data_IF_871464363311
#
_entry.id   IF_871464363311
#
_cell.length_a   1.000
_cell.length_b   1.000
_cell.length_c   1.000
_cell.angle_alpha   90.00
_cell.angle_beta   90.00
_cell.angle_gamma   90.00
#
_symmetry.space_group_name_H-M   'P 1'
#
loop_
_entity.id
_entity.type
_entity.pdbx_description
1 polymer ?
#
# COMPACT_ATOMS: atom_id res chain seq x y z
N UNK A 1 8.18 -9.84 -2.92
CA UNK A 1 7.47 -8.61 -2.09
C UNK A 1 6.86 -7.53 -3.40
N UNK A 2 5.58 -7.23 -2.83
CA UNK A 2 4.40 -6.43 -3.91
C UNK A 2 4.67 -5.15 -3.37
N UNK A 3 4.96 -4.41 -4.09
CA UNK A 3 4.28 -2.82 -4.16
C UNK A 3 3.30 -2.24 -4.68
N UNK A 4 2.53 -1.88 -3.46
CA UNK A 4 1.18 -1.13 -3.41
C UNK A 4 1.40 0.41 -3.73
N UNK A 5 1.36 1.20 -4.58
CA UNK A 5 1.69 2.46 -4.72
C UNK A 5 -0.26 2.93 -4.50
N UNK A 6 -0.65 3.89 -3.33
CA UNK A 6 -1.52 4.65 -3.49
C UNK A 6 -1.88 6.32 -3.51
N UNK A 7 -2.91 6.32 -4.70
CA UNK A 7 -3.48 7.50 -5.30
C UNK A 7 -4.06 7.72 -4.56
N UNK A 8 -4.40 8.91 -4.95
CA UNK A 8 -5.91 9.49 -4.12
C UNK A 8 -7.05 10.19 -5.32
N UNK A 9 -6.51 8.96 -6.37
CA UNK A 9 -7.24 9.07 -7.35
C UNK A 9 -8.48 8.25 -7.35
N UNK A 10 -8.65 6.78 -6.25
CA UNK A 10 -9.57 5.57 -5.86
C UNK A 10 -9.72 5.79 -4.69
N UNK A 11 -10.85 5.31 -3.74
CA UNK A 11 -11.56 5.46 -2.71
C UNK A 11 -10.40 4.22 -1.63
N UNK A 12 -10.55 5.06 -0.84
CA UNK A 12 -9.63 3.96 0.28
C UNK A 12 -9.92 3.06 0.40
N UNK A 13 -11.45 2.40 0.03
CA UNK A 13 -11.65 0.90 0.60
C UNK A 13 -11.30 0.24 -0.72
N UNK A 14 -11.03 0.75 -2.06
CA UNK A 14 -10.53 -0.14 -2.88
C UNK A 14 -8.95 -0.49 -2.67
N UNK A 15 -8.20 0.35 -1.83
CA UNK A 15 -6.84 0.14 -1.95
C UNK A 15 -6.75 -0.86 -0.21
N UNK A 16 -8.08 -0.53 0.64
CA UNK A 16 -8.04 -1.97 1.54
C UNK A 16 -8.67 -3.24 1.45
N UNK A 17 -9.37 -3.14 0.04
CA UNK A 17 -9.78 -4.27 -0.66
C UNK A 17 -8.57 -5.15 -1.15
N UNK A 18 -8.25 -4.41 -2.22
CA UNK A 18 -6.69 -4.41 -2.56
C UNK A 18 -5.39 -5.35 -1.49
N UNK A 19 -5.69 -4.71 -0.41
CA UNK A 19 -4.51 -5.03 0.57
C UNK A 19 -4.79 -5.97 1.03
N UNK A 20 -6.29 -6.32 1.55
CA UNK A 20 -6.68 -7.60 1.95
C UNK A 20 -6.42 -8.87 1.44
N UNK A 21 -7.02 -8.72 -0.47
CA UNK A 21 -6.57 -9.46 -1.67
C UNK A 21 -5.21 -10.30 -1.66
N UNK A 22 -4.37 -9.34 -1.57
CA UNK A 22 -2.98 -9.61 -1.59
C UNK A 22 -2.55 -10.20 -0.45
N UNK A 23 -2.69 -10.66 1.16
CA UNK A 23 -3.07 -11.29 1.70
C UNK A 23 -3.79 -12.79 1.88
N UNK A 24 -5.08 -12.95 1.37
CA UNK A 24 -5.98 -13.99 1.34
C UNK A 24 -5.60 -14.49 0.10
N UNK A 25 -4.93 -14.05 -1.21
CA UNK A 25 -4.93 -14.36 -2.67
C UNK A 25 -6.16 -14.40 -2.92
N UNK A 26 -5.49 -13.86 -4.31
CA UNK A 26 -6.54 -13.48 -5.25
C UNK A 26 -6.75 -14.44 -6.47
N UNK A 27 -8.19 -15.24 -6.89
CA UNK A 27 -8.26 -15.68 -7.85
C UNK A 27 -8.78 -14.55 -8.96
N UNK A 28 -7.72 -14.22 -9.94
CA UNK A 28 -7.74 -13.85 -11.04
C UNK A 28 -9.03 -14.01 -12.28
N UNK A 29 -9.66 -13.31 -12.70
CA UNK A 29 -11.16 -14.00 -13.58
C UNK A 29 -10.36 -15.17 -14.59
N UNK A 30 -9.12 -15.51 -15.08
CA UNK A 30 -8.38 -16.38 -15.61
C UNK A 30 -8.53 -17.47 -14.84
N UNK A 31 -8.54 -17.79 -13.60
CA UNK A 31 -8.38 -18.91 -12.91
C UNK A 31 -6.57 -18.63 -12.03
N UNK A 32 -6.05 -18.08 -12.30
CA UNK A 32 -4.79 -17.89 -11.51
C UNK A 32 -4.74 -17.51 -10.52
N UNK A 33 -4.75 -18.78 -9.32
CA UNK A 33 -4.48 -18.34 -8.47
C UNK A 33 -3.09 -17.27 -8.05
N UNK A 34 -3.31 -16.08 -7.53
CA UNK A 34 -2.21 -14.98 -7.24
C UNK A 34 -1.57 -15.73 -5.61
N UNK A 35 -0.38 -16.48 -5.94
CA UNK A 35 -0.22 -16.97 -4.10
C UNK A 35 -0.56 -15.99 -2.99
N UNK A 36 -0.88 -15.77 -1.85
CA UNK A 36 -0.88 -15.15 -0.94
C UNK A 36 0.50 -14.15 -0.65
N UNK A 37 0.72 -12.78 -0.33
CA UNK A 37 1.86 -12.09 -0.23
C UNK A 37 2.31 -12.18 0.83
N UNK A 38 3.94 -12.52 1.36
CA UNK A 38 4.03 -12.14 2.12
C UNK A 38 4.58 -11.11 3.24
N UNK A 39 5.46 -10.12 1.63
CA UNK A 39 5.23 -9.10 2.03
C UNK A 39 4.90 -8.01 1.50
N UNK A 40 4.17 -6.78 1.31
CA UNK A 40 3.43 -5.30 0.80
C UNK A 40 4.12 -4.33 1.21
N UNK A 41 4.31 -3.87 0.32
CA UNK A 41 5.08 -2.03 0.50
C UNK A 41 4.02 -1.18 0.05
N UNK A 42 3.21 -0.23 0.87
CA UNK A 42 2.11 0.31 0.83
C UNK A 42 2.72 1.99 0.56
N UNK A 43 3.28 2.49 -0.29
CA UNK A 43 3.63 4.07 -0.50
C UNK A 43 2.67 4.83 -0.85
N UNK A 44 2.51 5.85 -0.31
CA UNK A 44 1.61 6.85 -0.50
C UNK A 44 2.25 8.45 -0.86
N UNK A 45 1.78 9.39 -1.32
CA UNK A 45 2.55 11.01 -1.60
C UNK A 45 1.39 11.76 -1.00
N UNK A 46 1.99 12.99 -0.12
CA UNK A 46 1.20 13.84 0.74
C UNK A 46 -0.11 13.34 0.87
N UNK A 47 -1.21 13.77 0.14
CA UNK A 47 -2.76 13.72 0.73
C UNK A 47 -3.16 12.27 0.75
N UNK A 48 -2.36 10.87 -0.03
CA UNK A 48 -2.51 9.77 -0.08
C UNK A 48 -2.08 8.84 1.03
N UNK A 49 -1.04 9.75 1.77
CA UNK A 49 -0.23 8.96 3.04
C UNK A 49 -1.52 8.71 3.93
N UNK A 50 -2.66 9.08 4.07
CA UNK A 50 -4.01 9.19 5.54
C UNK A 50 -4.20 7.44 4.32
N UNK A 51 -4.60 7.51 3.26
CA UNK A 51 -5.26 6.28 2.68
C UNK A 51 -4.64 5.17 2.91
N UNK A 52 -2.68 5.32 2.69
CA UNK A 52 -2.16 4.51 2.89
C UNK A 52 -1.72 3.06 4.15
N UNK A 53 -2.06 4.72 5.48
CA UNK A 53 -1.71 4.59 6.54
C UNK A 53 -3.51 3.79 6.88
N UNK A 54 -4.57 3.88 6.25
CA UNK A 54 -5.84 3.52 7.00
C UNK A 54 -5.81 1.84 6.65
N UNK A 55 -5.24 1.87 5.21
CA UNK A 55 -4.90 0.31 4.18
C UNK A 55 -4.24 -0.95 5.26
N UNK A 56 -3.08 -0.34 5.69
CA UNK A 56 -2.03 -1.01 6.68
C UNK A 56 -3.09 -1.55 8.09
N UNK A 57 -3.18 -0.66 8.54
CA UNK A 57 -4.52 -0.80 9.67
C UNK A 57 -5.73 -1.65 9.54
N UNK A 58 -5.93 -1.26 8.51
CA UNK A 58 -6.94 -2.73 8.49
C UNK A 58 -6.47 -3.62 7.94
N UNK A 59 -5.53 -3.72 7.02
CA UNK A 59 -5.23 -5.45 7.32
C UNK A 59 -4.18 -5.99 8.60
N UNK A 60 -3.86 -5.35 9.22
CA UNK A 60 -3.31 -5.63 10.77
C UNK A 60 -4.69 -5.49 11.58
N UNK A 61 -5.87 -4.89 11.59
CA UNK A 61 -6.83 -4.89 12.30
C UNK A 61 -7.48 -6.18 12.43
N UNK A 62 -7.57 -6.88 10.96
CA UNK A 62 -7.85 -8.25 10.62
C UNK A 62 -6.64 -9.47 11.13
N UNK A 63 -6.04 -9.06 11.27
CA UNK A 63 -4.77 -9.81 11.76
C UNK A 63 -4.78 -10.97 10.77
N UNK A 64 -4.17 -10.49 9.51
CA UNK A 64 -4.01 -10.91 8.34
C UNK A 64 -2.46 -10.68 8.37
N UNK A 65 -1.94 -9.38 8.79
CA UNK A 65 -0.41 -9.04 8.51
C UNK A 65 0.03 -7.72 9.66
N UNK A 66 1.01 -7.65 10.30
CA UNK A 66 1.85 -6.98 10.65
C UNK A 66 2.57 -5.75 9.97
N UNK A 67 2.66 -4.41 10.93
CA UNK A 67 3.72 -3.69 10.42
C UNK A 67 5.31 -3.73 10.70
N UNK A 68 5.94 -3.91 10.00
CA UNK A 68 7.18 -4.34 10.29
C UNK A 68 8.09 -2.91 10.46
N UNK A 69 7.88 -2.03 9.46
CA UNK A 69 8.64 -0.82 9.16
C UNK A 69 7.78 0.12 8.76
N UNK A 70 7.92 1.62 8.76
CA UNK A 70 7.55 2.66 8.33
C UNK A 70 8.95 3.32 8.23
N UNK A 71 8.51 4.00 6.65
CA UNK A 71 9.74 5.14 6.67
C UNK A 71 9.21 6.11 5.91
N UNK A 72 9.21 7.51 6.10
CA UNK A 72 8.97 8.90 5.47
C UNK A 72 10.32 9.51 4.75
N UNK A 73 9.95 9.53 3.38
CA UNK A 73 10.81 9.96 2.52
C UNK A 73 10.95 11.64 1.71
N UNK A 74 11.47 12.12 1.72
CA UNK A 74 10.79 13.37 -0.14
C UNK A 74 11.70 13.09 -0.85
N UNK A 75 11.01 12.42 -2.03
CA UNK A 75 11.54 12.09 -3.19
C UNK A 75 12.03 13.53 -3.98
N UNK A 76 12.61 13.54 -4.25
CA UNK A 76 13.74 14.54 -4.85
C UNK A 76 12.75 15.30 -6.42
N UNK A 77 12.79 16.76 -6.16
CA UNK A 77 11.98 16.66 -7.25
C UNK A 77 12.13 16.91 -8.67
N UNK A 78 11.03 15.59 -9.58
CA UNK A 78 11.09 14.84 -10.52
C UNK A 78 10.51 15.96 -11.82
N UNK A 79 10.85 15.79 -12.91
CA UNK A 79 10.72 16.87 -14.09
C UNK A 79 8.74 16.36 -14.02
N UNK A 80 8.45 15.31 -13.52
CA UNK A 80 6.81 15.15 -13.61
C UNK A 80 6.34 15.86 -12.65
N UNK A 81 6.75 16.65 -11.61
CA UNK A 81 6.39 17.45 -10.99
C UNK A 81 6.93 18.64 -10.43
N UNK A 82 7.84 19.14 -11.71
CA UNK A 82 8.23 20.58 -11.71
C UNK A 82 7.38 21.52 -11.22
N UNK A 83 6.32 21.28 -10.62
CA UNK A 83 5.32 22.22 -10.74
C UNK A 83 4.29 22.11 -9.24
N UNK A 84 4.34 20.73 -8.49
CA UNK A 84 3.86 20.36 -6.96
C UNK A 84 4.72 20.60 -5.88
N UNK A 85 4.19 21.40 -5.03
CA UNK A 85 4.92 21.59 -3.76
C UNK A 85 5.56 20.29 -3.29
N UNK A 86 6.36 20.10 -2.34
CA UNK A 86 6.96 18.88 -1.95
C UNK A 86 6.29 17.90 -0.94
N UNK A 87 5.83 17.43 -1.53
CA UNK A 87 5.19 15.72 -1.61
C UNK A 87 5.84 15.05 -0.65
N UNK A 88 5.67 14.95 0.85
CA UNK A 88 6.32 13.59 1.63
C UNK A 88 5.55 12.39 0.98
N UNK A 89 6.49 11.04 0.85
CA UNK A 89 5.97 10.05 0.42
C UNK A 89 6.36 9.19 1.62
N UNK A 90 5.37 8.45 2.21
CA UNK A 90 5.43 7.53 3.58
C UNK A 90 4.77 5.72 2.54
N UNK A 91 6.25 5.50 3.14
CA UNK A 91 6.37 3.55 3.21
C UNK A 91 5.89 2.87 4.23
N UNK A 92 5.01 1.84 4.20
CA UNK A 92 4.73 1.19 5.03
C UNK A 92 4.93 -0.05 4.71
N UNK A 93 5.97 -0.91 5.48
CA UNK A 93 6.25 -2.28 4.96
C UNK A 93 5.29 -3.22 5.84
N UNK A 94 4.34 -3.99 5.22
CA UNK A 94 3.85 -4.87 6.37
C UNK A 94 3.52 -6.29 5.72
N UNK A 95 3.88 -7.01 7.06
CA UNK A 95 4.51 -8.29 6.48
C UNK A 95 2.78 -9.17 7.24
N UNK A 96 2.79 -10.52 6.02
CA UNK A 96 1.70 -11.47 6.89
C UNK A 96 2.11 -12.25 8.19
N UNK A 97 1.16 -12.30 8.91
CA UNK A 97 1.26 -12.98 9.83
C UNK A 97 1.32 -15.20 9.10
N UNK A 98 2.63 -15.48 9.81
CA UNK A 98 2.18 -16.65 9.40
C UNK A 98 2.26 -17.28 10.50
#
# INVERSE_FOLDING_TARGET
>A
MVDMKVTAKKSINFYMNSAKAFFTGVVDTEGKKREPVCVLNISGLGDAINVAAQAAGAVVKEGLATIQKIETSYPAPSPAHAGKRFRLLKKFLVQART
#
